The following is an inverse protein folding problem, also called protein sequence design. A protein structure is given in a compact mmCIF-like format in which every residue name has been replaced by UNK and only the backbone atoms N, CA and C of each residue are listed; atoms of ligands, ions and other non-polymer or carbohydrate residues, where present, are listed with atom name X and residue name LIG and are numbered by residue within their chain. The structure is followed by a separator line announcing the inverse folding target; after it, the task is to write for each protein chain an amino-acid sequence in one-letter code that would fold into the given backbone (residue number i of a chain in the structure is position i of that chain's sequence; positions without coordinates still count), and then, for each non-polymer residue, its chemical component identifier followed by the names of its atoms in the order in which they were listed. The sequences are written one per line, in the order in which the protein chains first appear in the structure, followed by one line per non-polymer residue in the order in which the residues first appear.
data_IF_126039383319
#
_entry.id   IF_126039383319
#
_cell.length_a   1.000
_cell.length_b   1.000
_cell.length_c   1.000
_cell.angle_alpha   90.00
_cell.angle_beta   90.00
_cell.angle_gamma   90.00
#
_symmetry.space_group_name_H-M   'P 1'
#
loop_
_entity.id
_entity.type
_entity.pdbx_description
1 polymer ?
#
# COMPACT_ATOMS: atom_id res chain seq x y z
N UNK A 1 20.70 -23.86 -3.16
CA UNK A 1 20.41 -22.60 -2.21
C UNK A 1 19.84 -21.23 -2.94
N UNK A 2 20.21 -20.76 -3.70
CA UNK A 2 19.23 -19.54 -4.83
C UNK A 2 17.65 -19.80 -5.26
N UNK A 3 17.83 -21.18 -5.97
CA UNK A 3 16.50 -21.67 -6.44
C UNK A 3 15.34 -21.83 -5.35
N UNK A 4 15.79 -21.71 -3.99
CA UNK A 4 15.08 -22.20 -2.77
C UNK A 4 14.11 -20.66 -2.51
N UNK A 5 15.01 -19.92 -2.84
CA UNK A 5 15.12 -18.58 -2.38
C UNK A 5 14.09 -17.60 -3.33
N UNK A 6 14.75 -18.25 -4.30
CA UNK A 6 13.13 -17.59 -5.70
C UNK A 6 12.10 -18.42 -5.59
N UNK A 7 12.15 -19.70 -5.07
CA UNK A 7 11.04 -20.39 -4.70
C UNK A 7 9.91 -20.07 -3.38
N UNK A 8 10.80 -19.44 -2.34
CA UNK A 8 9.91 -18.60 -1.25
C UNK A 8 9.55 -17.30 -1.91
N UNK A 9 10.47 -16.48 -2.80
CA UNK A 9 9.96 -15.30 -3.07
C UNK A 9 8.63 -15.19 -4.28
N UNK A 10 8.50 -16.39 -4.88
CA UNK A 10 7.55 -16.74 -5.39
C UNK A 10 6.18 -16.93 -4.63
N UNK A 11 6.71 -17.84 -3.87
CA UNK A 11 5.29 -17.72 -2.84
C UNK A 11 4.42 -16.46 -1.96
N UNK A 12 5.78 -15.90 -1.90
CA UNK A 12 5.27 -14.30 -1.08
C UNK A 12 4.17 -14.06 -2.20
N UNK A 13 4.56 -14.33 -3.08
CA UNK A 13 3.98 -13.62 -4.32
C UNK A 13 2.37 -13.55 -4.59
N UNK A 14 2.65 -15.12 -4.31
CA UNK A 14 1.13 -16.09 -4.71
C UNK A 14 0.79 -15.38 -2.96
N UNK A 15 1.21 -15.61 -1.87
CA UNK A 15 0.55 -15.22 -0.93
C UNK A 15 0.13 -13.67 -0.65
N UNK A 16 0.81 -12.64 -1.21
CA UNK A 16 0.24 -11.55 -1.17
C UNK A 16 -0.89 -11.80 -2.52
N UNK A 17 -1.05 -11.94 -3.36
CA UNK A 17 -2.21 -12.03 -4.32
C UNK A 17 -3.36 -12.55 -3.78
N UNK A 18 -3.17 -13.55 -2.54
CA UNK A 18 -4.24 -14.13 -2.17
C UNK A 18 -4.78 -13.12 -1.24
N UNK A 19 -3.93 -12.50 -0.39
CA UNK A 19 -4.80 -11.46 0.44
C UNK A 19 -5.71 -10.16 -0.01
N UNK A 20 -4.88 -9.86 -1.39
CA UNK A 20 -5.76 -9.02 -1.76
C UNK A 20 -6.68 -9.28 -2.42
N UNK A 21 -7.01 -10.60 -3.12
CA UNK A 21 -7.81 -11.19 -3.56
C UNK A 21 -9.19 -11.51 -2.37
N UNK A 22 -8.75 -11.35 -1.38
CA UNK A 22 -9.31 -11.74 0.30
C UNK A 22 -10.26 -10.41 0.33
N UNK A 23 -9.79 -9.54 0.20
CA UNK A 23 -10.40 -8.09 0.60
C UNK A 23 -12.61 -8.16 0.05
N UNK A 24 -13.23 -8.05 0.48
CA UNK A 24 -14.55 -7.59 0.69
C UNK A 24 -14.80 -6.70 1.02
N UNK A 25 -16.33 -6.21 0.08
CA UNK A 25 -16.67 -4.69 0.85
C UNK A 25 -18.09 -4.87 -0.44
N UNK A 26 -19.27 -4.44 0.19
CA UNK A 26 -20.38 -4.64 -0.40
C UNK A 26 -20.91 -5.56 -1.60
N UNK A 27 -20.93 -6.59 -1.19
CA UNK A 27 -20.68 -7.60 -2.47
C UNK A 27 -19.69 -7.85 -2.93
N UNK A 28 -18.53 -6.89 -3.40
CA UNK A 28 -17.35 -7.07 -4.17
C UNK A 28 -16.59 -7.59 -3.78
N UNK A 29 -15.26 -8.39 -4.25
CA UNK A 29 -14.42 -9.09 -3.95
C UNK A 29 -12.86 -8.68 -4.41
N UNK A 30 -11.75 -8.69 -3.98
CA UNK A 30 -10.33 -8.59 -4.69
C UNK A 30 -10.20 -7.12 -4.75
N UNK A 31 -9.43 -6.82 -5.88
CA UNK A 31 -9.00 -5.44 -6.56
C UNK A 31 -10.48 -4.53 -7.12
N UNK A 32 -12.12 -5.73 -7.06
CA UNK A 32 -13.41 -4.84 -7.14
C UNK A 32 -13.52 -3.83 -5.89
N UNK A 33 -13.35 -4.63 -4.36
CA UNK A 33 -13.87 -4.42 -3.35
C UNK A 33 -12.66 -2.73 -3.16
N UNK A 34 -11.45 -2.53 -3.57
CA UNK A 34 -10.98 -1.59 -3.27
C UNK A 34 -11.36 -0.55 -4.55
N UNK A 35 -11.95 -0.52 -5.94
CA UNK A 35 -12.35 0.18 -6.28
C UNK A 35 -13.96 0.61 -6.10
N UNK A 36 -14.36 -0.27 -5.20
CA UNK A 36 -15.87 0.75 -5.11
C UNK A 36 -15.98 0.62 -3.52
N UNK A 37 -14.89 0.63 -3.30
CA UNK A 37 -14.56 1.29 -1.72
C UNK A 37 -14.73 3.33 -1.15
N UNK A 38 -15.48 3.36 -0.43
CA UNK A 38 -15.62 4.97 -0.56
C UNK A 38 -15.63 5.34 0.86
N UNK A 39 -14.62 6.20 1.33
CA UNK A 39 -14.77 6.53 3.12
C UNK A 39 -15.76 7.08 3.42
N UNK A 40 -16.92 7.76 3.15
CA UNK A 40 -18.20 8.07 3.11
C UNK A 40 -19.24 7.24 3.98
N UNK A 41 -18.33 5.30 3.64
CA UNK A 41 -19.57 4.38 4.13
C UNK A 41 -19.37 4.61 5.77
N UNK A 42 -20.46 4.14 6.50
CA UNK A 42 -21.18 3.63 7.56
C UNK A 42 -20.69 2.14 8.53
N UNK A 43 -20.13 1.30 6.87
CA UNK A 43 -20.11 0.03 7.71
C UNK A 43 -18.61 -0.27 7.54
N UNK A 44 -18.46 -1.06 8.30
CA UNK A 44 -16.95 -2.16 8.93
C UNK A 44 -15.77 -1.60 7.89
N UNK A 45 -14.83 -1.30 8.55
CA UNK A 45 -13.33 -1.20 8.40
C UNK A 45 -12.69 -2.53 7.59
N UNK A 46 -13.25 -3.26 7.23
CA UNK A 46 -12.69 -4.90 6.68
C UNK A 46 -11.79 -4.45 5.93
N UNK A 47 -11.87 -3.50 4.58
CA UNK A 47 -11.13 -3.07 3.87
C UNK A 47 -9.71 -2.35 4.50
N UNK A 48 -10.12 -1.62 5.24
CA UNK A 48 -8.92 -0.89 6.60
C UNK A 48 -8.28 -1.64 6.96
N UNK A 49 -8.91 -2.83 7.75
CA UNK A 49 -8.02 -3.69 8.28
C UNK A 49 -7.51 -4.69 6.85
N UNK A 50 -8.16 -5.12 5.54
CA UNK A 50 -7.45 -5.92 5.07
C UNK A 50 -6.36 -5.24 4.01
N UNK A 51 -6.23 -3.73 3.49
CA UNK A 51 -5.34 -3.05 3.24
C UNK A 51 -4.23 -2.69 4.27
N UNK A 52 -4.20 -3.02 5.79
CA UNK A 52 -3.28 -2.62 6.62
C UNK A 52 -2.67 -4.31 6.56
N UNK A 53 -3.28 -5.28 6.30
CA UNK A 53 -2.58 -6.57 6.30
C UNK A 53 -1.83 -6.28 4.72
N UNK A 54 -2.69 -6.50 3.77
CA UNK A 54 -1.73 -6.48 2.50
C UNK A 54 -0.75 -5.40 2.50
N UNK A 55 -0.92 -3.85 3.34
CA UNK A 55 0.49 -3.41 3.32
C UNK A 55 1.98 -3.54 4.12
N UNK A 56 1.59 -4.16 5.21
CA UNK A 56 2.62 -4.61 6.06
C UNK A 56 3.23 -6.33 5.39
N UNK A 57 2.48 -7.13 4.93
CA UNK A 57 2.96 -8.26 3.71
C UNK A 57 3.85 -7.80 2.77
N UNK A 58 3.60 -6.32 2.25
CA UNK A 58 4.21 -6.03 0.98
C UNK A 58 5.47 -5.43 1.79
N UNK A 59 5.43 -5.18 2.75
CA UNK A 59 6.70 -4.39 3.08
C UNK A 59 7.63 -5.95 3.61
N UNK A 60 7.42 -6.33 4.55
CA UNK A 60 7.70 -7.91 5.00
C UNK A 60 8.42 -8.39 3.70
N UNK A 61 7.89 -8.66 2.77
CA UNK A 61 8.72 -9.17 1.33
C UNK A 61 9.80 -8.48 0.52
N UNK A 62 9.07 -7.07 0.59
CA UNK A 62 10.15 -6.51 0.21
C UNK A 62 11.53 -6.59 0.31
N UNK A 63 11.07 -6.20 1.91
CA UNK A 63 12.89 -6.49 2.70
C UNK A 63 13.30 -7.65 2.65
N UNK A 64 12.37 -8.71 2.93
CA UNK A 64 13.50 -9.69 2.46
C UNK A 64 13.91 -10.50 1.02
N UNK A 65 13.37 -9.47 -0.01
CA UNK A 65 14.15 -9.70 -1.05
C UNK A 65 15.57 -8.80 -1.02
N UNK A 66 15.29 -7.42 -0.50
CA UNK A 66 16.34 -6.40 -0.37
C UNK A 66 17.31 -7.09 0.23
N UNK A 67 17.24 -7.74 1.53
CA UNK A 67 17.82 -8.11 2.52
C UNK A 67 18.81 -9.75 2.12
N UNK A 68 18.01 -10.51 1.21
CA UNK A 68 18.53 -11.89 1.01
C UNK A 68 20.00 -11.74 0.30
N UNK A 69 20.50 -12.50 0.71
CA UNK A 69 22.19 -13.11 0.15
C UNK A 69 22.49 -13.40 -1.11
N UNK A 70 21.27 -14.96 -1.26
CA UNK A 70 21.29 -15.70 -2.21
C UNK A 70 20.82 -15.23 -3.41
N UNK A 71 19.91 -14.28 -3.48
CA UNK A 71 19.08 -14.13 -4.75
C UNK A 71 20.40 -12.78 -5.49
N UNK A 72 20.34 -12.77 -6.72
CA UNK A 72 21.31 -12.41 -7.36
C UNK A 72 20.83 -10.41 -7.92
N UNK A 73 21.37 -10.07 -8.33
CA UNK A 73 20.84 -8.54 -8.25
C UNK A 73 19.96 -8.43 -9.28
N UNK A 74 19.86 -9.21 -10.25
CA UNK A 74 18.81 -9.01 -11.22
C UNK A 74 17.41 -9.82 -11.08
N UNK A 75 17.78 -10.66 -10.39
CA UNK A 75 16.74 -11.30 -9.46
C UNK A 75 15.78 -10.61 -8.52
N UNK A 76 16.97 -10.27 -7.23
CA UNK A 76 15.99 -8.84 -6.98
C UNK A 76 15.19 -8.01 -7.46
N UNK A 77 15.63 -7.46 -8.34
CA UNK A 77 14.88 -6.21 -9.25
C UNK A 77 14.18 -6.62 -9.90
N UNK A 78 14.04 -7.74 -10.79
CA UNK A 78 12.62 -8.29 -10.92
C UNK A 78 11.69 -9.02 -9.97
N UNK A 79 12.00 -9.30 -9.05
CA UNK A 79 11.12 -9.50 -7.93
C UNK A 79 10.28 -8.03 -7.34
N UNK A 80 10.92 -7.64 -7.42
CA UNK A 80 10.88 -5.92 -6.70
C UNK A 80 9.96 -5.45 -8.00
N UNK A 81 9.91 -5.26 -9.25
CA UNK A 81 9.19 -5.16 -10.46
C UNK A 81 7.75 -5.42 -10.05
N UNK A 82 8.06 -6.90 -9.94
CA UNK A 82 6.75 -7.88 -9.88
C UNK A 82 6.10 -7.34 -8.90
N UNK A 83 6.17 -7.14 -7.36
CA UNK A 83 5.79 -6.92 -6.00
C UNK A 83 5.42 -4.84 -6.44
N UNK A 84 6.01 -4.38 -6.71
CA UNK A 84 5.65 -3.13 -7.31
C UNK A 84 4.36 -3.21 -8.23
N UNK A 85 4.81 -3.38 -9.41
CA UNK A 85 3.49 -3.77 -10.27
C UNK A 85 2.08 -4.14 -9.63
N UNK A 86 2.36 -5.38 -8.91
CA UNK A 86 1.14 -5.95 -8.29
C UNK A 86 0.20 -5.14 -7.27
N UNK A 87 0.85 -4.46 -6.77
CA UNK A 87 0.46 -3.19 -5.60
C UNK A 87 0.26 -2.27 -6.52
N UNK A 88 0.70 -1.89 -7.22
CA UNK A 88 0.52 -0.32 -7.89
C UNK A 88 -0.96 -0.75 -9.12
N UNK A 89 -0.94 -2.26 -9.46
CA UNK A 89 -2.16 -2.53 -10.44
C UNK A 89 -3.22 -2.55 -9.68
N UNK A 90 -3.25 -3.64 -8.73
CA UNK A 90 -4.49 -3.67 -7.39
C UNK A 90 -4.95 -3.08 -6.21
N UNK A 91 -4.21 -2.64 -5.69
CA UNK A 91 -4.43 -1.88 -4.77
C UNK A 91 -4.29 -0.24 -5.03
N UNK A 92 -3.37 0.60 -5.32
CA UNK A 92 -3.00 1.40 -5.10
C UNK A 92 -3.82 2.48 -6.40
N UNK A 93 -3.68 2.11 -7.42
CA UNK A 93 -4.83 2.22 -8.91
C UNK A 93 -5.95 2.30 -8.47
N UNK A 94 -6.43 1.39 -8.15
CA UNK A 94 -7.99 1.77 -7.73
C UNK A 94 -8.38 2.54 -6.48
N UNK A 95 -7.29 2.68 -5.59
CA UNK A 95 -7.41 3.55 -3.84
C UNK A 95 -7.15 5.14 -4.48
N UNK A 96 -6.37 5.59 -5.43
CA UNK A 96 -5.09 6.50 -5.05
C UNK A 96 -6.16 8.02 -5.34
N UNK A 97 -7.41 7.74 -6.21
CA UNK A 97 -7.86 9.33 -6.33
C UNK A 97 -8.94 9.18 -4.70
N UNK A 98 -9.73 8.53 -3.96
CA UNK A 98 -10.44 8.37 -2.88
C UNK A 98 -9.84 8.87 -1.45
N UNK A 99 -8.55 7.86 -1.84
CA UNK A 99 -7.36 8.29 -0.44
C UNK A 99 -6.64 9.65 -0.75
N UNK A 100 -6.42 10.02 -2.09
CA UNK A 100 -5.53 11.24 -1.99
C UNK A 100 -6.64 12.38 -1.84
N UNK A 101 -8.15 12.48 -2.19
CA UNK A 101 -8.90 13.62 -1.73
C UNK A 101 -9.25 13.76 -0.69
N UNK A 102 -9.86 12.05 -0.06
CA UNK A 102 -10.80 12.11 1.23
C UNK A 102 -10.08 11.76 2.34
N UNK A 103 -8.89 11.15 1.90
CA UNK A 103 -8.09 10.53 3.26
C UNK A 103 -7.97 11.41 4.77
N UNK A 104 -7.39 12.64 3.85
CA UNK A 104 -7.37 13.54 5.54
C UNK A 104 -8.80 13.87 6.26
N UNK A 105 -10.16 13.84 5.61
CA UNK A 105 -11.30 13.63 6.13
C UNK A 105 -11.44 12.63 6.94
N UNK A 106 -10.94 11.64 6.66
CA UNK A 106 -11.26 9.88 7.21
C UNK A 106 -10.62 10.03 8.12
N UNK A 107 -9.41 10.29 8.04
CA UNK A 107 -8.45 10.42 9.66
C UNK A 107 -9.28 10.96 10.99
N UNK A 108 -9.94 11.59 10.55
CA UNK A 108 -10.24 12.75 11.98
C UNK A 108 -11.47 11.97 12.17
N UNK A 109 -11.91 10.63 11.43
CA UNK A 109 -13.23 10.29 12.18
C UNK A 109 -13.11 8.60 12.71
N UNK A 110 -12.18 8.15 12.04
CA UNK A 110 -11.77 6.70 12.53
C UNK A 110 -10.27 6.05 12.76
N UNK A 111 -10.19 5.54 14.09
CA UNK A 111 -9.28 5.61 14.70
C UNK A 111 -7.69 4.90 14.31
N UNK A 112 -7.84 3.81 13.54
CA UNK A 112 -6.15 3.32 12.96
C UNK A 112 -5.98 3.90 11.96
N UNK A 113 -6.81 4.66 11.01
CA UNK A 113 -6.61 5.48 9.62
C UNK A 113 -5.72 5.84 9.55
N UNK A 114 -5.33 6.97 10.95
CA UNK A 114 -4.19 7.65 10.80
C UNK A 114 -3.06 7.01 10.65
N UNK A 115 -2.63 5.55 10.97
CA UNK A 115 -1.74 4.89 10.63
C UNK A 115 -1.60 4.16 9.34
N UNK A 116 -2.93 3.73 9.21
CA UNK A 116 -2.58 3.01 7.39
C UNK A 116 -2.55 3.49 6.36
N UNK A 117 -3.37 4.76 6.41
CA UNK A 117 -3.34 5.64 5.14
C UNK A 117 -2.14 6.40 4.80
N UNK A 118 -0.89 7.08 5.72
CA UNK A 118 0.46 7.49 5.75
C UNK A 118 0.76 6.10 5.27
N UNK A 119 1.01 4.53 5.68
CA UNK A 119 1.58 3.69 5.34
C UNK A 119 1.24 3.25 3.93
N UNK A 120 -0.12 3.54 3.10
CA UNK A 120 -0.60 3.30 2.37
C UNK A 120 -0.01 4.77 1.14
N UNK A 121 0.22 5.80 1.77
CA UNK A 121 0.33 6.34 1.05
C UNK A 121 2.38 6.96 0.51
N UNK A 122 3.06 6.45 1.41
CA UNK A 122 4.24 6.38 1.59
C UNK A 122 4.59 5.29 0.49
N UNK A 123 4.28 3.90 0.56
CA UNK A 123 4.29 2.74 -0.40
C UNK A 123 4.37 3.06 -2.14
N UNK A 124 2.90 3.83 -2.10
CA UNK A 124 2.80 4.38 -3.38
C UNK A 124 3.32 5.39 -3.56
N UNK A 125 3.60 6.30 -3.11
CA UNK A 125 4.81 7.22 -3.64
C UNK A 125 6.15 6.46 -4.03
N UNK A 126 6.37 5.67 -3.45
CA UNK A 126 8.09 4.44 -3.74
C UNK A 126 7.52 3.67 -5.37
N UNK A 127 6.58 3.33 -4.87
CA UNK A 127 6.02 2.40 -6.08
C UNK A 127 5.89 3.41 -7.53
N UNK A 128 5.04 4.42 -7.36
CA UNK A 128 4.92 5.32 -8.47
C UNK A 128 6.69 5.68 -8.96
N UNK A 129 7.46 6.07 -8.16
CA UNK A 129 9.03 6.64 -8.38
C UNK A 129 9.36 5.30 -8.97
N UNK A 130 9.53 4.18 -8.35
CA UNK A 130 10.36 2.87 -8.58
C UNK A 130 9.66 2.72 -10.27
N UNK A 131 8.41 2.54 -10.07
CA UNK A 131 8.18 2.04 -11.78
C UNK A 131 8.29 3.27 -12.65
N UNK A 132 7.93 4.28 -12.29
CA UNK A 132 8.30 5.58 -13.54
C UNK A 132 10.00 5.52 -13.92
N UNK A 133 10.81 5.35 -12.31
CA UNK A 133 12.25 5.19 -12.87
C UNK A 133 12.78 3.99 -14.14
N UNK A 134 11.91 3.04 -14.41
CA UNK A 134 11.87 1.63 -14.41
C UNK A 134 11.33 1.75 -16.30
N UNK A 135 10.26 2.75 -16.51
CA UNK A 135 9.51 3.18 -17.69
C UNK A 135 8.19 1.96 -17.41
N UNK A 136 8.13 1.33 -16.34
CA UNK A 136 6.71 0.99 -16.20
C UNK A 136 5.35 1.44 -16.78
N UNK A 137 5.22 2.45 -16.00
CA UNK A 137 4.18 3.49 -15.98
C UNK A 137 5.14 4.93 -16.60
N UNK A 138 3.83 6.16 -16.79
CA UNK A 138 4.25 6.89 -17.07
C UNK A 138 3.94 8.38 -15.63
N UNK A 139 4.57 8.64 -15.46
CA UNK A 139 4.65 9.68 -14.29
C UNK A 139 3.83 10.67 -14.25
N UNK A 140 3.79 10.74 -15.67
CA UNK A 140 2.81 12.36 -15.97
C UNK A 140 1.05 11.89 -15.82
N UNK A 141 0.86 10.81 -15.73
CA UNK A 141 -0.39 10.43 -15.12
C UNK A 141 -1.09 10.21 -14.30
N UNK A 142 0.03 10.46 -13.29
CA UNK A 142 -0.24 11.22 -11.18
C UNK A 142 -0.19 12.69 -11.40
N UNK A 143 -1.38 13.21 -11.48
CA UNK A 143 -1.51 14.81 -11.69
C UNK A 143 -1.01 14.91 -9.98
N UNK A 144 -0.42 16.07 -9.83
CA UNK A 144 0.31 16.64 -8.46
C UNK A 144 -0.46 16.58 -7.64
N UNK A 145 -2.08 16.75 -7.97
CA UNK A 145 -3.44 16.32 -7.23
C UNK A 145 -2.70 15.04 -6.08
N UNK A 146 -2.88 13.79 -6.59
CA UNK A 146 -2.68 12.64 -6.23
C UNK A 146 -1.47 12.78 -5.63
N UNK A 147 -0.27 13.19 -5.89
CA UNK A 147 0.70 13.12 -5.19
C UNK A 147 1.05 13.92 -4.00
N UNK A 148 0.31 15.03 -3.81
CA UNK A 148 0.14 16.62 -3.00
C UNK A 148 -0.62 15.84 -1.76
N UNK A 149 -1.86 14.92 -2.28
CA UNK A 149 -2.98 14.41 -1.64
C UNK A 149 -2.17 13.85 -0.67
N UNK A 150 -1.54 12.59 -1.52
CA UNK A 150 -0.41 11.59 -0.25
C UNK A 150 0.25 12.44 0.84
N UNK A 151 1.50 13.30 0.09
CA UNK A 151 2.46 14.24 0.90
C UNK A 151 1.15 14.35 2.35
N UNK A 152 0.34 15.34 1.88
CA UNK A 152 -0.53 15.66 3.28
C UNK A 152 -1.07 15.23 3.74
N UNK A 153 -1.40 13.43 3.66
CA UNK A 153 -2.12 12.31 4.71
C UNK A 153 -0.84 12.36 5.68
N UNK A 154 0.30 11.71 4.82
CA UNK A 154 1.51 11.20 5.37
C UNK A 154 1.66 12.21 6.61
N UNK A 155 2.03 13.30 5.86
CA UNK A 155 2.59 14.76 7.26
C UNK A 155 1.00 14.89 8.31
N UNK A 156 -0.28 14.84 7.85
CA UNK A 156 -1.11 14.62 9.01
C UNK A 156 -1.19 13.40 9.97
N UNK A 157 -1.05 12.39 9.88
CA UNK A 157 -0.99 11.26 9.97
C UNK A 157 0.22 11.17 11.26
N UNK A 158 1.79 12.05 10.84
CA UNK A 158 2.95 12.20 11.83
C UNK A 158 2.17 13.02 13.02
N UNK A 159 1.78 13.95 12.72
CA UNK A 159 1.22 15.07 13.58
C UNK A 159 0.20 14.60 14.45
N UNK A 160 -0.86 13.33 14.49
CA UNK A 160 -1.92 13.00 15.11
C UNK A 160 -0.98 11.38 15.74
N UNK A 161 -0.44 11.02 15.76
CA UNK A 161 0.53 9.87 16.59
C UNK A 161 1.37 11.10 17.18
N UNK A 162 1.88 11.84 17.03
CA UNK A 162 2.91 12.61 18.03
C UNK A 162 1.30 13.34 18.69
N UNK A 163 0.38 13.89 18.80
CA UNK A 163 -0.32 14.35 19.91
C UNK A 163 -0.94 13.33 20.93
N UNK A 164 -1.43 12.10 20.21
CA UNK A 164 -1.98 10.29 20.91
C UNK A 164 -0.46 10.12 21.74
N UNK A 165 0.56 10.48 21.48
CA UNK A 165 1.70 10.32 22.32
C UNK A 165 1.85 10.99 23.30
N UNK A 166 1.70 12.58 23.14
CA UNK A 166 1.92 13.11 24.54
C UNK A 166 0.48 13.37 25.10
N UNK A 167 -0.38 13.15 24.89
CA UNK A 167 -1.56 12.78 25.61
C UNK A 167 -1.63 11.30 26.28
N UNK A 168 -0.97 10.58 25.92
CA UNK A 168 -0.50 9.25 27.04
C UNK A 168 0.40 9.40 28.33
N UNK A 169 1.14 10.61 28.31
CA UNK A 169 2.30 10.77 29.12
C UNK A 169 1.58 12.03 30.08
N UNK A 170 0.51 12.41 29.78
CA UNK A 170 0.11 13.46 30.97
C UNK A 170 -0.81 12.85 31.66
#
# INVERSE_FOLDING_TARGET
MQANELAKVESFYQGLNSEINDASFDEKRGTDAYLFFDLETKITHSILDNLNVVLSSFEIYLDFIEESRLLSKRDKERCKTRFYLMFYSKVLWPLRHTISSNGEGFMKKHDDSHLILPKYCNLGIQAISYLSEKNFIVRSRFKEDTMSGFRRIIEKGKQMTENISKESQG
#
